data_IF_068293684912
#
_entry.id   IF_068293684912
#
_cell.length_a   1.000
_cell.length_b   1.000
_cell.length_c   1.000
_cell.angle_alpha   90.00
_cell.angle_beta   90.00
_cell.angle_gamma   90.00
#
_symmetry.space_group_name_H-M   'P 1'
#
loop_
_entity.id
_entity.type
_entity.pdbx_description
1 polymer ?
#
# COMPACT_ATOMS: atom_id res chain seq x y z
N UNK A 1 -3.75 22.47 -14.71
CA UNK A 1 -4.75 21.37 -14.19
C UNK A 1 -6.04 21.55 -14.72
N UNK A 2 -6.85 20.43 -15.28
CA UNK A 2 -8.69 20.20 -15.41
C UNK A 2 -8.78 19.76 -14.24
N UNK A 3 -9.45 20.48 -13.23
CA UNK A 3 -10.35 19.62 -11.87
C UNK A 3 -11.56 19.75 -12.41
N UNK A 4 -12.40 18.60 -12.55
CA UNK A 4 -13.78 18.53 -11.94
C UNK A 4 -14.20 18.37 -10.52
N UNK A 5 -14.74 19.34 -9.90
CA UNK A 5 -15.65 19.56 -8.68
C UNK A 5 -16.82 19.23 -8.50
N UNK A 6 -16.87 18.76 -7.80
CA UNK A 6 -18.88 18.13 -7.02
C UNK A 6 -18.81 17.91 -5.79
N UNK A 7 -19.50 19.14 -5.67
CA UNK A 7 -19.81 19.62 -3.75
C UNK A 7 -19.02 20.89 -3.35
N UNK A 8 -18.98 21.01 -2.12
CA UNK A 8 -17.88 22.28 -1.70
C UNK A 8 -16.67 22.52 -1.95
N UNK A 9 -15.97 21.60 -3.36
CA UNK A 9 -14.52 21.49 -2.99
C UNK A 9 -13.94 22.13 -2.61
N UNK A 10 -12.71 23.02 -3.13
CA UNK A 10 -11.33 23.29 -1.82
C UNK A 10 -11.40 24.98 -2.40
N UNK A 11 -10.66 25.43 -1.74
CA UNK A 11 -10.23 27.17 -1.60
C UNK A 11 -8.95 27.12 -2.18
N UNK A 12 -9.05 28.42 -3.25
CA UNK A 12 -7.74 28.54 -4.19
C UNK A 12 -6.79 28.23 -3.69
N UNK A 13 -5.82 28.75 -2.17
CA UNK A 13 -5.18 28.22 -1.57
C UNK A 13 -4.41 26.87 -1.75
N UNK A 14 -5.25 26.38 -1.72
CA UNK A 14 -5.53 24.64 -1.69
C UNK A 14 -5.75 24.13 -2.97
N UNK A 15 -6.04 24.86 -4.21
CA UNK A 15 -5.84 24.52 -5.47
C UNK A 15 -4.59 24.98 -5.85
N UNK A 16 -4.15 25.90 -5.26
CA UNK A 16 -2.54 26.28 -5.60
C UNK A 16 -1.57 25.05 -5.62
N UNK A 17 -1.58 24.65 -3.95
CA UNK A 17 -1.13 23.62 -3.19
C UNK A 17 -0.73 22.89 -3.97
N UNK A 18 -1.80 22.01 -4.77
CA UNK A 18 -2.45 20.82 -5.79
C UNK A 18 -1.57 21.04 -6.86
N UNK A 19 -1.69 22.85 -7.68
CA UNK A 19 -0.83 22.77 -8.96
C UNK A 19 0.47 22.59 -8.34
N UNK A 20 1.03 23.10 -7.45
CA UNK A 20 2.59 23.26 -6.85
C UNK A 20 3.12 21.35 -6.90
N UNK A 21 2.28 20.41 -5.97
CA UNK A 21 2.72 19.08 -6.19
C UNK A 21 2.71 18.45 -7.61
N UNK A 22 1.02 18.52 -8.35
CA UNK A 22 1.46 18.00 -9.70
C UNK A 22 3.01 18.48 -10.45
N UNK A 23 3.00 19.79 -10.43
CA UNK A 23 4.68 20.53 -10.94
C UNK A 23 5.78 19.68 -10.80
N UNK A 24 6.02 19.92 -9.41
CA UNK A 24 7.10 19.50 -8.91
C UNK A 24 7.46 17.33 -9.33
N UNK A 25 6.36 16.35 -9.62
CA UNK A 25 6.38 15.41 -10.14
C UNK A 25 6.14 15.58 -11.55
N UNK A 26 6.37 16.67 -12.19
CA UNK A 26 6.30 17.20 -13.68
C UNK A 26 5.22 16.45 -14.67
N UNK A 27 3.70 16.48 -14.13
CA UNK A 27 2.66 16.12 -14.21
C UNK A 27 1.25 17.49 -14.27
N UNK A 28 1.44 18.47 -14.66
CA UNK A 28 1.02 19.91 -14.69
C UNK A 28 -0.37 19.71 -15.11
N UNK A 29 -0.83 18.81 -16.22
CA UNK A 29 -1.94 18.41 -16.87
C UNK A 29 -2.21 17.05 -16.44
N UNK A 30 -2.29 16.47 -15.67
CA UNK A 30 -3.12 15.31 -14.75
C UNK A 30 -4.62 16.21 -14.24
N UNK A 31 -5.54 15.34 -14.50
CA UNK A 31 -7.10 15.09 -14.16
C UNK A 31 -6.85 15.32 -12.99
N UNK A 32 -8.06 15.60 -12.20
CA UNK A 32 -8.11 15.99 -11.21
C UNK A 32 -9.80 15.76 -11.04
N UNK A 33 -10.54 15.13 -10.03
CA UNK A 33 -11.91 15.30 -9.70
C UNK A 33 -11.75 15.43 -8.19
N UNK A 34 -12.44 16.45 -7.64
CA UNK A 34 -12.69 16.78 -6.16
C UNK A 34 -13.91 16.47 -5.85
N UNK A 35 -14.50 15.68 -5.16
CA UNK A 35 -15.74 14.96 -4.77
C UNK A 35 -15.76 14.59 -3.23
N UNK A 36 -17.12 15.48 -2.89
CA UNK A 36 -17.84 14.58 -1.65
C UNK A 36 -18.09 13.18 -1.50
N UNK A 37 -18.68 12.72 -2.80
CA UNK A 37 -19.04 11.39 -3.13
C UNK A 37 -17.92 10.52 -3.68
N UNK A 38 -16.37 10.24 -2.68
CA UNK A 38 -15.60 9.56 -2.84
C UNK A 38 -15.64 8.24 -3.30
N UNK A 39 -16.18 7.47 -2.30
CA UNK A 39 -16.41 6.11 -2.57
C UNK A 39 -17.59 6.09 -3.83
N UNK A 40 -18.80 6.77 -4.01
CA UNK A 40 -19.56 6.53 -5.57
C UNK A 40 -18.89 6.85 -6.00
N UNK A 41 -17.88 7.93 -6.69
CA UNK A 41 -16.92 8.15 -7.77
C UNK A 41 -16.20 7.34 -8.03
N UNK A 42 -15.39 6.42 -6.74
CA UNK A 42 -14.62 6.12 -7.30
C UNK A 42 -15.20 3.90 -8.17
N UNK A 43 -16.63 3.82 -7.09
CA UNK A 43 -16.86 2.76 -7.89
C UNK A 43 -17.35 2.75 -9.23
N UNK A 44 -18.02 3.71 -9.57
CA UNK A 44 -18.71 4.06 -11.03
C UNK A 44 -17.09 4.18 -11.84
N UNK A 45 -15.93 4.91 -11.64
CA UNK A 45 -14.78 4.89 -12.76
C UNK A 45 -13.93 3.64 -12.37
N UNK A 46 -14.00 3.58 -11.55
CA UNK A 46 -13.71 1.17 -11.47
C UNK A 46 -14.29 0.26 -11.84
N UNK A 47 -16.01 0.78 -12.06
CA UNK A 47 -16.63 -0.49 -12.53
C UNK A 47 -16.66 -1.58 -11.34
N UNK A 48 -16.40 -1.42 -9.94
CA UNK A 48 -16.06 -1.80 -8.68
C UNK A 48 -17.51 -1.34 -7.94
N UNK A 49 -18.21 -2.02 -7.37
CA UNK A 49 -19.32 -1.69 -6.71
C UNK A 49 -19.21 -2.72 -5.21
N UNK A 50 -17.66 -3.36 -5.03
CA UNK A 50 -16.86 -3.62 -3.39
C UNK A 50 -16.25 -2.35 -3.01
N UNK A 51 -16.01 -1.31 -3.93
CA UNK A 51 -14.63 -0.82 -3.37
C UNK A 51 -15.30 0.09 -1.90
N UNK A 52 -14.61 0.26 -1.15
CA UNK A 52 -14.64 0.96 0.26
C UNK A 52 -13.19 1.91 0.53
N UNK A 53 -13.29 2.67 0.91
CA UNK A 53 -12.50 3.39 1.45
C UNK A 53 -11.52 3.35 2.41
N UNK A 54 -11.66 2.30 3.54
CA UNK A 54 -11.04 1.93 4.57
C UNK A 54 -9.94 1.15 4.48
N UNK A 55 -8.88 1.41 5.09
CA UNK A 55 -7.48 0.75 4.86
C UNK A 55 -7.16 0.63 6.53
N UNK A 56 -6.61 -0.52 6.87
CA UNK A 56 -5.83 -0.64 8.39
C UNK A 56 -6.34 0.77 9.41
N UNK A 57 -5.30 1.33 9.48
CA UNK A 57 -5.67 2.50 10.49
C UNK A 57 -6.93 3.88 9.79
N UNK A 58 -6.48 3.83 8.69
CA UNK A 58 -6.70 5.39 8.13
C UNK A 58 -8.15 5.35 7.14
N UNK A 59 -8.82 6.32 6.39
CA UNK A 59 -9.33 6.29 5.14
C UNK A 59 -8.50 6.80 3.94
N UNK A 60 -8.68 6.38 2.98
CA UNK A 60 -8.06 6.89 1.83
C UNK A 60 -8.73 8.57 1.79
N UNK A 61 -7.69 8.99 1.25
CA UNK A 61 -7.72 10.89 1.07
C UNK A 61 -7.27 11.51 -0.55
N UNK A 62 -6.83 9.92 -1.64
CA UNK A 62 -6.94 10.22 -2.69
C UNK A 62 -6.70 9.14 -3.45
N UNK A 63 -6.64 9.21 -4.31
CA UNK A 63 -7.00 7.45 -5.48
C UNK A 63 -6.46 8.07 -6.82
N UNK A 64 -5.51 7.55 -7.94
CA UNK A 64 -5.19 7.56 -9.34
C UNK A 64 -6.26 6.74 -9.15
N UNK A 65 -7.07 7.08 -10.77
CA UNK A 65 -7.69 5.58 -11.30
C UNK A 65 -7.02 5.84 -13.28
N UNK A 66 -7.05 4.30 -13.66
CA UNK A 66 -6.93 4.44 -14.74
C UNK A 66 -8.17 4.17 -15.44
N UNK A 67 -8.19 4.90 -16.40
CA UNK A 67 -9.50 4.78 -17.60
C UNK A 67 -8.89 4.31 -18.73
N UNK A 68 -9.97 4.06 -19.40
CA UNK A 68 -9.94 4.11 -21.10
C UNK A 68 -9.76 5.79 -21.59
N UNK A 69 -10.51 6.63 -20.64
CA UNK A 69 -10.18 7.83 -21.52
C UNK A 69 -9.19 8.62 -20.64
N UNK A 70 -8.33 7.75 -19.96
CA UNK A 70 -7.16 9.15 -19.54
C UNK A 70 -7.04 8.50 -17.90
N UNK A 71 -6.43 8.64 -16.87
CA UNK A 71 -5.70 8.63 -15.80
C UNK A 71 -6.35 9.96 -15.32
N UNK A 72 -7.14 9.62 -13.94
CA UNK A 72 -7.85 10.52 -13.16
C UNK A 72 -7.47 9.87 -11.72
N UNK A 73 -6.81 11.49 -11.03
CA UNK A 73 -6.38 11.70 -9.40
C UNK A 73 -7.65 11.95 -8.46
N UNK A 74 -8.69 11.57 -7.96
CA UNK A 74 -10.09 11.52 -7.31
C UNK A 74 -9.56 11.67 -5.80
N UNK A 75 -10.08 13.22 -5.39
CA UNK A 75 -9.71 13.65 -4.36
C UNK A 75 -11.25 13.56 -3.07
N UNK A 76 -10.89 13.12 -1.66
CA UNK A 76 -11.65 12.75 -1.12
C UNK A 76 -12.03 14.15 0.09
N UNK A 77 -12.72 14.84 -0.95
CA UNK A 77 -12.75 16.08 -0.57
C UNK A 77 -13.27 16.27 1.39
N UNK A 78 -14.31 15.81 1.33
CA UNK A 78 -14.39 15.51 3.05
C UNK A 78 -13.20 15.48 4.17
N UNK A 79 -12.36 14.46 3.80
CA UNK A 79 -11.27 14.38 4.57
C UNK A 79 -10.10 15.28 4.24
N UNK A 80 -10.13 16.37 3.23
CA UNK A 80 -8.75 16.89 3.04
C UNK A 80 -9.43 18.44 3.19
N UNK A 81 -10.28 18.66 3.25
CA UNK A 81 -10.95 20.40 2.81
C UNK A 81 -10.50 21.03 4.20
N UNK A 82 -10.27 20.90 5.58
CA UNK A 82 -9.93 20.99 6.51
C UNK A 82 -8.27 20.42 7.00
N UNK A 83 -7.34 20.08 5.62
CA UNK A 83 -6.03 19.83 5.75
C UNK A 83 -5.29 20.82 5.43
N UNK A 84 -4.11 21.12 5.49
CA UNK A 84 -2.63 22.44 5.39
C UNK A 84 -2.50 21.67 3.53
N UNK A 85 -1.79 22.93 2.90
CA UNK A 85 -1.92 23.22 2.42
C UNK A 85 -0.63 22.36 1.79
N UNK A 86 0.59 22.12 2.90
CA UNK A 86 1.84 21.35 1.98
C UNK A 86 0.95 19.85 2.28
N UNK A 87 0.36 19.09 2.90
CA UNK A 87 -0.32 17.92 3.15
C UNK A 87 -1.05 17.87 1.77
N UNK A 88 -1.91 18.62 1.12
CA UNK A 88 -2.51 18.41 0.03
C UNK A 88 -1.29 18.98 -1.67
N UNK A 89 -0.21 19.60 -1.20
CA UNK A 89 0.72 19.45 -2.40
C UNK A 89 1.26 18.41 -2.59
N UNK A 90 1.85 17.71 -1.27
CA UNK A 90 3.15 16.75 -0.97
C UNK A 90 1.60 15.51 -1.55
N UNK A 91 0.07 15.08 -1.30
CA UNK A 91 -0.52 13.98 -1.71
C UNK A 91 -0.92 14.13 -3.25
N UNK A 92 -0.99 15.51 -4.08
CA UNK A 92 -0.85 15.86 -5.19
C UNK A 92 -0.06 15.38 -6.03
N UNK A 93 1.75 15.61 -5.40
CA UNK A 93 2.92 14.93 -6.03
C UNK A 93 3.02 13.50 -5.82
N UNK A 94 2.11 13.23 -4.73
CA UNK A 94 2.19 11.11 -4.64
C UNK A 94 1.57 10.86 -5.92
N UNK A 95 0.14 11.44 -5.90
CA UNK A 95 -0.87 10.87 -7.19
C UNK A 95 -0.31 11.00 -8.49
N UNK A 96 0.36 12.39 -8.58
CA UNK A 96 1.10 12.44 -9.72
C UNK A 96 1.94 11.87 -10.06
N UNK A 97 2.92 10.88 -8.92
CA UNK A 97 3.97 9.90 -9.15
C UNK A 97 3.11 8.56 -9.81
N UNK A 98 2.11 8.10 -9.69
CA UNK A 98 1.35 7.14 -10.13
C UNK A 98 0.79 7.47 -11.24
N UNK A 99 0.08 8.75 -11.84
CA UNK A 99 0.14 9.23 -13.39
C UNK A 99 1.09 8.94 -14.18
N UNK A 100 2.28 9.21 -13.61
CA UNK A 100 3.54 9.42 -14.26
C UNK A 100 4.29 7.85 -14.56
N UNK A 101 3.89 7.06 -13.58
CA UNK A 101 4.36 5.22 -13.99
C UNK A 101 3.33 5.03 -15.25
N UNK A 102 1.78 5.34 -14.46
CA UNK A 102 1.01 4.68 -15.72
C UNK A 102 1.22 5.43 -16.97
N UNK A 103 1.65 6.72 -17.54
CA UNK A 103 1.64 6.74 -18.87
C UNK A 103 2.46 6.65 -19.43
N UNK A 104 4.01 5.90 -18.58
CA UNK A 104 5.37 4.98 -19.02
C UNK A 104 4.60 3.70 -19.01
N UNK A 105 4.00 3.29 -18.75
CA UNK A 105 3.48 1.70 -18.79
C UNK A 105 4.29 0.87 -17.68
N UNK A 106 4.47 1.25 -17.08
CA UNK A 106 5.60 0.80 -15.51
C UNK A 106 4.76 0.33 -15.08
N UNK A 107 3.98 -0.62 -15.07
CA UNK A 107 3.32 -1.39 -13.92
C UNK A 107 2.52 -2.70 -14.54
N UNK A 108 1.71 -3.78 -13.77
CA UNK A 108 1.60 -4.68 -14.22
C UNK A 108 1.10 -4.96 -15.36
N UNK A 109 -0.25 -3.71 -15.93
CA UNK A 109 -0.51 -4.11 -16.84
C UNK A 109 -0.03 -4.42 -17.92
N UNK A 110 -0.30 -5.66 -18.87
CA UNK A 110 -0.04 -6.71 -19.91
C UNK A 110 0.97 -7.42 -20.24
N UNK A 111 0.97 -7.65 -18.75
CA UNK A 111 2.47 -8.84 -17.59
C UNK A 111 2.16 -9.90 -17.13
N UNK A 112 1.19 -10.35 -17.09
CA UNK A 112 0.41 -11.57 -16.77
C UNK A 112 1.59 -12.50 -17.47
N UNK A 113 1.65 -12.31 -18.70
CA UNK A 113 2.58 -13.45 -19.49
C UNK A 113 3.86 -13.77 -18.72
N UNK A 114 4.47 -13.02 -17.48
CA UNK A 114 5.61 -12.88 -16.99
C UNK A 114 5.82 -14.40 -16.53
N UNK A 115 4.73 -14.62 -15.89
CA UNK A 115 4.38 -15.90 -15.02
C UNK A 115 3.30 -16.93 -15.18
N UNK A 116 3.94 -17.94 -15.05
CA UNK A 116 2.78 -19.45 -15.48
C UNK A 116 1.81 -19.78 -14.47
N UNK A 117 2.08 -19.11 -13.54
CA UNK A 117 0.45 -19.22 -12.38
C UNK A 117 -0.31 -18.28 -11.76
N UNK A 118 -1.66 -18.44 -11.32
CA UNK A 118 -2.45 -17.39 -10.74
C UNK A 118 -1.42 -16.87 -9.49
N UNK A 119 -1.45 -17.61 -8.78
CA UNK A 119 -0.56 -17.09 -7.26
C UNK A 119 0.40 -16.46 -7.17
N UNK A 120 1.82 -16.84 -8.42
CA UNK A 120 2.68 -15.83 -8.78
C UNK A 120 2.27 -14.73 -9.07
N UNK A 121 1.24 -14.66 -9.96
CA UNK A 121 0.70 -13.11 -10.47
C UNK A 121 -0.10 -12.22 -8.93
N UNK A 122 -0.99 -12.79 -8.54
CA UNK A 122 -1.22 -12.19 -6.95
C UNK A 122 0.04 -11.56 -6.24
N UNK A 123 1.33 -12.37 -6.67
CA UNK A 123 2.32 -11.73 -5.47
C UNK A 123 3.04 -11.17 -5.93
N UNK A 124 3.07 -10.76 -7.65
CA UNK A 124 3.56 -9.81 -8.46
C UNK A 124 3.02 -8.37 -8.52
N UNK A 125 1.45 -8.94 -8.10
CA UNK A 125 0.99 -7.63 -8.20
C UNK A 125 0.96 -6.62 -6.95
N UNK A 126 1.33 -7.65 -6.13
CA UNK A 126 1.42 -6.54 -4.44
C UNK A 126 2.93 -6.47 -4.40
N UNK A 127 3.98 -7.17 -5.53
CA UNK A 127 5.19 -6.94 -4.96
C UNK A 127 4.97 -5.17 -6.18
N UNK A 128 4.59 -5.16 -7.25
CA UNK A 128 4.44 -3.57 -8.30
C UNK A 128 3.83 -2.70 -7.37
N UNK A 129 2.54 -3.18 -6.89
CA UNK A 129 2.26 -1.76 -5.84
C UNK A 129 3.40 -1.44 -5.06
N UNK A 130 3.83 -2.32 -4.37
CA UNK A 130 5.06 -1.91 -3.48
C UNK A 130 6.31 -0.78 -4.72
N UNK A 131 6.84 -1.28 -4.81
CA UNK A 131 7.49 -0.91 -6.09
C UNK A 131 7.19 0.97 -6.78
N UNK A 132 5.88 0.67 -7.29
CA UNK A 132 5.31 1.86 -7.72
C UNK A 132 5.25 3.02 -6.42
N UNK A 133 4.94 2.59 -5.13
CA UNK A 133 4.90 3.09 -3.81
C UNK A 133 6.36 3.81 -3.69
N UNK A 134 7.35 3.06 -3.54
CA UNK A 134 8.58 3.10 -3.23
C UNK A 134 9.26 4.27 -4.39
N UNK A 135 9.09 3.76 -5.44
CA UNK A 135 9.10 4.85 -6.35
C UNK A 135 8.80 6.41 -6.29
N UNK A 136 8.11 6.59 -5.94
CA UNK A 136 7.20 7.87 -5.56
C UNK A 136 7.28 8.47 -4.72
N UNK A 137 7.50 7.53 -3.39
CA UNK A 137 8.06 7.92 -2.00
C UNK A 137 9.76 8.81 -2.06
N UNK A 138 10.41 7.87 -2.65
CA UNK A 138 11.59 8.32 -3.00
C UNK A 138 11.89 9.69 -4.09
N UNK A 139 11.39 9.69 -4.52
CA UNK A 139 10.76 11.00 -5.57
C UNK A 139 10.34 12.24 -4.61
N UNK A 140 9.64 12.08 -3.64
CA UNK A 140 9.00 13.13 -2.68
C UNK A 140 10.00 13.45 -2.19
N UNK A 141 10.77 12.36 -0.90
CA UNK A 141 11.74 12.48 -0.29
C UNK A 141 13.01 13.04 -0.95
N UNK A 142 13.82 12.88 -2.21
CA UNK A 142 14.92 13.91 -3.61
C UNK A 142 13.92 15.26 -3.38
N UNK A 143 12.61 15.14 -3.57
CA UNK A 143 12.07 16.92 -3.99
C UNK A 143 12.30 17.45 -2.14
N UNK A 144 12.42 16.99 -1.27
CA UNK A 144 12.20 18.19 -0.22
C UNK A 144 11.08 17.34 0.55
N UNK A 145 9.76 17.06 0.16
CA UNK A 145 8.93 16.39 1.16
C UNK A 145 8.95 15.81 2.22
N UNK A 146 8.02 15.94 3.39
CA UNK A 146 8.03 15.28 4.57
C UNK A 146 7.56 13.66 4.21
N UNK A 147 7.51 12.66 5.14
CA UNK A 147 7.01 11.48 4.87
C UNK A 147 5.42 11.59 5.24
N UNK A 148 5.06 10.59 4.33
CA UNK A 148 3.60 10.78 4.76
C UNK A 148 3.31 10.34 6.16
N UNK A 149 2.38 10.60 7.03
CA UNK A 149 2.07 10.07 8.63
C UNK A 149 1.86 8.97 8.30
N UNK A 150 1.22 7.90 7.17
CA UNK A 150 1.39 6.84 7.15
C UNK A 150 2.37 6.06 6.66
N UNK A 151 3.57 6.53 6.49
CA UNK A 151 5.33 6.10 6.06
C UNK A 151 5.84 6.78 6.79
N UNK A 152 5.97 7.20 8.17
CA UNK A 152 6.30 7.86 9.17
C UNK A 152 7.06 6.54 10.00
N UNK A 153 8.02 6.39 10.48
CA UNK A 153 8.74 5.58 11.60
C UNK A 153 7.35 5.73 12.95
N UNK A 154 7.47 6.85 13.04
CA UNK A 154 6.73 6.89 14.51
C UNK A 154 5.26 6.19 14.82
N UNK A 155 4.59 6.19 13.69
CA UNK A 155 3.66 5.24 13.09
C UNK A 155 3.72 3.87 12.80
N UNK A 156 5.27 3.41 12.88
CA UNK A 156 4.91 1.64 13.03
C UNK A 156 4.73 1.14 14.19
N UNK A 157 4.14 1.72 15.03
CA UNK A 157 3.36 1.41 16.55
C UNK A 157 2.21 0.79 16.14
N UNK A 158 1.06 1.56 15.60
CA UNK A 158 0.18 2.04 15.22
C UNK A 158 0.18 0.55 14.03
N UNK A 159 0.71 0.90 13.16
CA UNK A 159 0.58 -0.22 11.82
C UNK A 159 1.21 -1.58 12.72
N UNK A 160 1.99 -1.73 13.52
CA UNK A 160 2.50 -3.00 13.68
C UNK A 160 0.88 -3.66 14.77
N UNK A 161 0.13 -2.88 15.56
CA UNK A 161 -1.02 -3.33 16.46
C UNK A 161 -1.67 -3.56 15.54
N UNK A 162 -2.16 -2.66 14.54
CA UNK A 162 -3.33 -2.91 13.02
C UNK A 162 -3.54 -4.22 12.32
N UNK A 163 -2.24 -4.54 11.59
CA UNK A 163 -1.42 -5.46 11.86
C UNK A 163 -1.60 -7.11 12.12
N UNK A 164 -1.29 -6.88 13.02
CA UNK A 164 -1.90 -8.21 14.27
C UNK A 164 -3.55 -8.28 14.31
N UNK A 165 -4.24 -7.10 14.69
CA UNK A 165 -5.19 -7.29 15.11
C UNK A 165 -5.63 -7.63 13.77
N UNK A 166 -6.19 -7.58 12.13
CA UNK A 166 -6.55 -7.50 11.46
C UNK A 166 -6.11 -9.07 10.98
N UNK A 167 -5.28 -9.69 11.06
CA UNK A 167 -4.15 -11.06 10.71
C UNK A 167 -5.51 -12.06 12.04
N UNK A 168 -5.75 -11.93 13.00
CA UNK A 168 -6.15 -12.28 13.74
C UNK A 168 -7.44 -12.07 13.65
N UNK A 169 -8.45 -10.98 13.48
CA UNK A 169 -9.68 -11.45 12.88
C UNK A 169 -9.97 -11.76 11.71
N UNK A 170 -9.15 -12.02 10.87
CA UNK A 170 -9.45 -12.71 9.93
C UNK A 170 -9.51 -13.93 10.02
N UNK A 171 -8.47 -14.72 10.71
CA UNK A 171 -8.82 -16.07 11.62
C UNK A 171 -9.79 -16.18 12.48
N UNK A 172 -10.41 -15.33 13.17
CA UNK A 172 -11.60 -15.82 14.02
C UNK A 172 -12.95 -15.79 13.29
N UNK A 173 -13.20 -14.61 11.97
CA UNK A 173 -14.11 -14.51 11.29
C UNK A 173 -15.06 -15.79 10.86
N UNK A 174 -16.22 -15.71 11.26
CA UNK A 174 -16.43 -17.59 11.21
C UNK A 174 -16.88 -17.95 9.89
N UNK A 175 -16.77 -16.61 8.68
CA UNK A 175 -16.53 -16.33 7.12
C UNK A 175 -15.69 -17.12 6.56
N UNK A 176 -14.25 -16.97 7.53
CA UNK A 176 -12.99 -17.53 7.22
C UNK A 176 -13.47 -19.33 7.10
N UNK A 177 -14.10 -19.74 7.33
CA UNK A 177 -14.02 -20.99 6.90
C UNK A 177 -14.22 -21.24 5.47
N UNK A 178 -14.50 -20.36 4.62
CA UNK A 178 -14.22 -20.17 3.46
C UNK A 178 -13.03 -19.53 2.89
N UNK A 179 -12.32 -20.52 2.23
CA UNK A 179 -11.01 -20.14 1.94
C UNK A 179 -10.72 -18.97 1.38
N UNK A 180 -11.45 -18.78 0.66
CA UNK A 180 -11.49 -17.47 -0.47
C UNK A 180 -11.73 -15.97 0.33
N UNK A 181 -12.48 -16.31 1.55
CA UNK A 181 -12.73 -14.95 1.97
C UNK A 181 -11.83 -14.66 2.91
N UNK A 182 -10.66 -16.02 3.66
CA UNK A 182 -9.44 -15.72 4.59
C UNK A 182 -8.38 -15.22 3.54
N UNK A 183 -8.54 -15.58 2.08
CA UNK A 183 -7.10 -15.65 1.45
C UNK A 183 -7.49 -13.87 1.01
N UNK A 184 -8.73 -13.55 0.65
CA UNK A 184 -8.68 -11.96 0.47
C UNK A 184 -8.82 -11.13 2.03
N UNK A 185 -8.99 -11.21 2.61
CA UNK A 185 -8.71 -10.88 3.96
C UNK A 185 -6.98 -10.64 4.30
N UNK A 186 -6.04 -12.16 4.40
CA UNK A 186 -4.98 -11.78 4.39
C UNK A 186 -4.24 -10.82 3.27
N UNK A 187 -4.78 -11.21 2.15
CA UNK A 187 -3.83 -10.22 1.13
C UNK A 187 -3.94 -8.85 0.86
N UNK A 188 -5.30 -8.38 1.75
CA UNK A 188 -5.74 -7.39 1.57
C UNK A 188 -4.65 -6.47 2.60
N UNK A 189 -4.76 -7.32 4.06
CA UNK A 189 -3.75 -6.80 4.66
C UNK A 189 -2.53 -6.93 4.53
N UNK A 190 -1.74 -7.75 3.58
CA UNK A 190 -0.50 -7.54 2.90
C UNK A 190 -0.28 -6.72 1.85
N UNK A 191 -1.62 -6.22 1.04
CA UNK A 191 -1.46 -5.26 0.25
C UNK A 191 -1.00 -3.80 1.09
N UNK A 192 -1.67 -3.58 1.95
CA UNK A 192 -1.37 -1.75 2.83
C UNK A 192 0.02 -2.28 3.21
N UNK A 193 0.26 -3.66 4.05
CA UNK A 193 1.48 -3.64 5.08
C UNK A 193 2.75 -3.47 4.02
N UNK A 194 2.96 -3.52 2.69
CA UNK A 194 3.68 -4.21 1.64
C UNK A 194 4.15 -2.74 0.86
N UNK A 195 3.08 -1.63 0.93
CA UNK A 195 2.93 -0.14 0.59
C UNK A 195 3.73 0.48 2.09
N UNK A 196 3.64 0.31 3.21
CA UNK A 196 4.16 0.58 4.47
C UNK A 196 5.34 0.82 4.41
N UNK A 197 5.81 -0.66 4.39
CA UNK A 197 6.92 -1.04 4.47
C UNK A 197 7.94 -0.46 2.92
N UNK A 198 7.41 -0.02 1.90
CA UNK A 198 7.86 0.77 0.90
C UNK A 198 7.94 2.24 1.13
N UNK A 199 7.37 2.92 2.18
CA UNK A 199 7.41 4.54 2.67
C UNK A 199 8.20 4.45 3.49
N UNK A 200 8.73 3.41 4.73
CA UNK A 200 9.66 3.23 5.43
C UNK A 200 10.84 2.85 4.76
N UNK A 201 11.26 2.37 3.94
CA UNK A 201 12.31 2.03 3.02
C UNK A 201 12.78 3.34 2.19
N UNK A 202 12.00 4.44 1.67
CA UNK A 202 11.91 5.41 0.76
C UNK A 202 12.55 6.40 1.73
N UNK A 203 12.16 7.07 3.34
CA UNK A 203 12.96 7.44 3.81
C UNK A 203 13.79 7.41 4.69
N UNK A 204 14.06 6.17 5.34
CA UNK A 204 15.47 5.75 5.98
C UNK A 204 16.67 5.69 5.43
N UNK A 205 17.25 5.91 4.88
CA UNK A 205 18.78 5.95 4.97
C UNK A 205 20.05 4.32 5.34
N UNK A 206 18.79 4.40 6.51
CA UNK A 206 19.48 3.22 7.12
C UNK A 206 18.66 1.77 7.13
N UNK A 207 19.58 0.60 6.62
CA UNK A 207 18.75 -1.00 6.71
C UNK A 207 17.76 -0.96 7.81
N UNK A 208 17.76 -0.28 9.43
CA UNK A 208 16.84 -0.54 10.25
C UNK A 208 16.26 0.50 10.57
N UNK A 209 14.84 0.50 10.46
CA UNK A 209 14.17 1.62 11.31
C UNK A 209 14.69 1.59 12.96
N UNK A 210 14.75 3.22 13.27
CA UNK A 210 14.63 3.37 14.38
C UNK A 210 13.38 2.59 15.00
N UNK A 211 13.21 1.10 15.72
CA UNK A 211 12.15 0.62 16.56
C UNK A 211 12.19 1.37 18.01
N UNK A 212 13.03 1.75 18.43
CA UNK A 212 12.85 2.20 19.95
C UNK A 212 11.74 2.40 20.64
N UNK A 213 11.12 3.33 19.92
CA UNK A 213 10.01 4.37 20.44
C UNK A 213 8.84 3.26 20.56
N UNK A 214 8.94 2.01 19.71
CA UNK A 214 8.12 0.71 20.03
C UNK A 214 7.26 0.14 20.92
N UNK A 215 6.00 0.44 21.07
CA UNK A 215 5.60 -0.38 22.71
C UNK A 215 6.02 -2.21 22.28
N UNK A 216 5.95 -2.56 23.65
CA UNK A 216 6.24 -4.11 23.44
C UNK A 216 5.49 -5.47 22.72
N UNK A 217 4.18 -4.48 22.53
CA UNK A 217 3.62 -5.48 21.81
C UNK A 217 3.77 -5.17 20.10
N UNK A 218 4.16 -4.09 20.11
CA UNK A 218 4.35 -3.72 18.53
C UNK A 218 5.88 -4.05 17.98
N UNK A 219 6.83 -4.05 19.11
CA UNK A 219 8.20 -4.58 18.71
C UNK A 219 8.09 -6.13 18.77
N UNK A 220 7.23 -7.15 19.61
CA UNK A 220 6.78 -8.34 19.06
C UNK A 220 6.55 -8.59 17.78
N UNK A 221 5.11 -7.84 17.57
CA UNK A 221 4.76 -8.23 16.29
C UNK A 221 6.14 -7.95 14.97
N UNK A 222 6.55 -6.78 14.84
CA UNK A 222 7.80 -6.57 13.96
C UNK A 222 8.49 -7.46 13.73
N UNK A 223 8.95 -8.38 15.11
CA UNK A 223 9.69 -9.61 15.41
C UNK A 223 9.09 -10.68 14.83
N UNK A 224 8.23 -11.09 14.45
CA UNK A 224 7.13 -12.03 14.17
C UNK A 224 6.83 -11.55 12.86
N UNK A 225 6.95 -10.53 12.45
CA UNK A 225 6.29 -10.54 10.76
C UNK A 225 7.29 -9.99 9.97
N UNK A 226 8.22 -8.96 10.42
CA UNK A 226 9.07 -8.04 9.66
C UNK A 226 10.60 -8.68 9.69
N UNK A 227 11.41 -8.88 11.08
CA UNK A 227 12.56 -8.23 11.27
C UNK A 227 13.34 -9.67 10.68
N UNK A 228 13.08 -10.93 10.50
CA UNK A 228 13.87 -11.68 9.78
C UNK A 228 13.85 -11.31 8.43
N UNK A 229 13.03 -10.85 7.48
CA UNK A 229 13.41 -10.51 6.20
C UNK A 229 13.35 -9.27 5.60
N UNK A 230 13.39 -8.19 6.24
CA UNK A 230 13.33 -7.05 6.09
C UNK A 230 14.85 -6.57 5.96
N UNK A 231 15.55 -7.37 6.27
CA UNK A 231 17.27 -6.90 5.68
C UNK A 231 17.23 -7.66 3.97
N UNK A 232 16.91 -8.25 3.92
CA UNK A 232 16.33 -9.05 2.11
C UNK A 232 15.90 -7.46 1.28
N UNK A 233 14.51 -7.34 1.41
CA UNK A 233 13.52 -6.56 0.86
C UNK A 233 14.16 -4.87 1.01
N UNK A 234 14.80 -4.81 1.72
CA UNK A 234 15.76 -3.25 2.18
C UNK A 234 16.74 -3.39 0.42
N UNK A 235 17.36 -4.81 0.67
CA UNK A 235 18.78 -4.63 -0.43
C UNK A 235 17.92 -4.92 -1.69
N UNK A 236 16.75 -5.48 -1.69
CA UNK A 236 15.69 -5.13 -3.37
C UNK A 236 15.77 -4.17 -3.44
N UNK A 237 15.18 -2.78 -2.82
CA UNK A 237 14.88 -1.94 -3.38
C UNK A 237 15.89 -1.07 -2.90
N UNK A 238 17.33 -1.38 -2.54
CA UNK A 238 18.74 0.04 -2.77
C UNK A 238 18.84 0.09 -4.33
N UNK A 239 18.25 -0.82 -5.53
CA UNK A 239 19.03 -0.25 -7.17
C UNK A 239 17.57 0.11 -7.24
N UNK A 240 16.46 0.26 -6.84
CA UNK A 240 15.27 0.59 -7.99
C UNK A 240 15.15 2.14 -7.94
N UNK A 241 15.19 2.67 -9.14
CA UNK A 241 15.35 4.29 -9.05
C UNK A 241 14.31 4.91 -8.37
N UNK A 242 13.77 6.15 -8.51
CA UNK A 242 12.81 6.85 -8.20
C UNK A 242 11.98 6.78 -9.16
N UNK A 243 10.48 7.67 -9.06
CA UNK A 243 9.60 7.52 -10.38
C UNK A 243 10.15 8.64 -11.15
N UNK A 244 11.15 9.85 -11.20
CA UNK A 244 11.39 10.59 -12.43
C UNK A 244 12.62 10.01 -13.28
N UNK A 245 13.01 8.54 -12.66
CA UNK A 245 13.56 8.27 -13.76
C UNK A 245 12.63 6.75 -14.20
N UNK A 246 12.85 6.87 -15.93
CA UNK A 246 12.05 5.94 -16.28
C UNK A 246 12.71 4.56 -16.24
N UNK A 247 12.09 3.28 -16.42
CA UNK A 247 12.43 1.87 -16.35
C UNK A 247 11.97 1.63 -17.66
N UNK A 248 13.24 0.73 -18.59
CA UNK A 248 12.99 -0.22 -19.45
C UNK A 248 11.93 -0.87 -19.35
N UNK A 249 11.34 -1.65 -20.01
CA UNK A 249 10.85 -2.95 -20.07
C UNK A 249 11.39 -4.29 -19.26
N UNK A 250 12.74 -4.70 -19.94
CA UNK A 250 13.21 -5.73 -19.73
C UNK A 250 13.70 -5.38 -18.01
N UNK A 251 14.37 -4.05 -17.69
CA UNK A 251 14.53 -3.86 -16.42
C UNK A 251 13.33 -4.05 -15.28
N UNK A 252 12.42 -3.02 -15.66
CA UNK A 252 10.90 -3.83 -14.56
C UNK A 252 10.84 -5.02 -14.54
N UNK A 253 10.66 -5.86 -15.75
CA UNK A 253 10.31 -7.43 -15.99
C UNK A 253 11.30 -8.01 -14.62
N UNK A 254 12.03 -7.33 -14.56
CA UNK A 254 13.12 -8.35 -13.81
C UNK A 254 13.10 -7.90 -12.30
N UNK A 255 12.80 -6.79 -12.27
CA UNK A 255 12.55 -6.29 -10.77
C UNK A 255 11.35 -7.11 -10.09
N UNK A 256 10.14 -6.90 -11.01
CA UNK A 256 8.62 -7.66 -10.91
C UNK A 256 8.73 -8.83 -10.37
N UNK A 257 9.61 -9.58 -11.13
CA UNK A 257 10.16 -11.18 -11.43
C UNK A 257 10.44 -11.29 -9.82
N UNK A 258 11.43 -10.65 -8.90
CA UNK A 258 11.94 -10.68 -7.62
C UNK A 258 11.47 -10.57 -6.99
N UNK A 259 9.81 -9.30 -6.67
CA UNK A 259 9.25 -9.07 -5.75
C UNK A 259 8.06 -10.10 -5.56
N UNK A 260 7.96 -10.92 -6.16
CA UNK A 260 7.19 -12.42 -6.23
C UNK A 260 7.55 -13.13 -5.05
N UNK A 261 8.96 -13.20 -4.83
CA UNK A 261 9.81 -13.48 -3.59
C UNK A 261 10.03 -12.93 -2.81
N UNK A 262 10.25 -11.50 -2.72
CA UNK A 262 10.14 -11.15 -1.44
C UNK A 262 8.80 -11.07 -0.60
N UNK A 263 7.30 -10.60 -1.42
CA UNK A 263 6.25 -10.87 -1.12
C UNK A 263 5.62 -12.05 -0.75
N UNK A 264 6.18 -13.29 -1.19
CA UNK A 264 6.35 -14.74 -0.44
C UNK A 264 6.72 -14.92 0.61
N UNK A 265 8.24 -14.12 1.22
CA UNK A 265 8.58 -14.49 1.93
C UNK A 265 7.77 -13.58 3.33
N UNK A 266 6.82 -12.23 2.83
CA UNK A 266 6.30 -11.60 3.68
C UNK A 266 5.44 -12.51 3.73
N UNK A 267 4.54 -13.06 3.24
CA UNK A 267 2.96 -14.09 3.11
C UNK A 267 3.55 -15.36 4.12
N UNK A 268 4.27 -15.91 4.01
CA UNK A 268 4.75 -16.92 4.99
C UNK A 268 5.51 -16.19 6.52
N UNK A 269 6.13 -15.13 6.86
CA UNK A 269 6.26 -14.38 7.77
C UNK A 269 4.65 -14.36 8.39
N UNK A 270 3.49 -13.44 7.77
CA UNK A 270 2.25 -13.30 8.26
C UNK A 270 1.85 -14.91 8.72
N UNK A 271 2.55 -16.00 8.20
CA UNK A 271 1.96 -17.31 8.56
C UNK A 271 1.27 -18.01 7.85
N UNK A 272 1.33 -17.27 6.38
CA UNK A 272 0.33 -18.28 5.24
C UNK A 272 1.05 -18.43 3.75
N UNK A 273 0.69 -19.15 3.13
CA UNK A 273 1.16 -19.65 1.68
C UNK A 273 1.00 -19.64 0.72
N UNK A 274 1.05 -19.70 -0.41
CA UNK A 274 1.04 -19.68 -1.65
C UNK A 274 1.47 -20.26 -2.43
N UNK A 275 0.52 -21.85 -3.12
CA UNK A 275 1.30 -22.77 -4.06
C UNK A 275 0.53 -23.05 -4.97
N UNK A 276 1.28 -24.06 -5.93
CA UNK A 276 0.06 -24.49 -7.40
C UNK A 276 -0.79 -25.34 -6.45
N UNK A 277 -1.82 -25.25 -7.45
CA UNK A 277 -3.44 -26.23 -7.05
C UNK A 277 -3.10 -27.71 -7.02
N UNK A 278 -3.99 -28.49 -6.81
CA UNK A 278 -4.27 -29.33 -7.25
C UNK A 278 -4.80 -29.83 -8.10
N UNK A 279 -5.71 -31.12 -8.98
CA UNK A 279 -6.14 -31.14 -9.97
C UNK A 279 -7.72 -30.43 -9.49
N UNK A 280 -7.61 -29.50 -10.56
CA UNK A 280 -9.21 -28.40 -10.51
C UNK A 280 -8.52 -27.26 -9.85
N UNK A 281 -7.74 -27.04 -9.53
CA UNK A 281 -7.65 -25.89 -8.74
C UNK A 281 -6.51 -24.68 -9.25
N UNK A 282 -6.75 -23.95 -9.30
CA UNK A 282 -6.02 -22.85 -9.51
C UNK A 282 -4.68 -22.64 -9.09
N UNK A 283 -4.76 -22.51 -7.79
CA UNK A 283 -3.68 -22.26 -6.69
C UNK A 283 -4.32 -22.94 -5.54
N UNK A 284 -3.41 -23.11 -4.31
CA UNK A 284 -3.13 -23.20 -3.07
C UNK A 284 -3.10 -22.20 -2.12
N UNK A 285 -4.30 -22.19 -1.54
CA UNK A 285 -4.13 -20.96 0.26
C UNK A 285 -4.06 -21.78 0.92
N UNK A 286 -2.93 -21.48 1.97
CA UNK A 286 -3.14 -22.29 3.24
C UNK A 286 -2.33 -21.30 4.51
N UNK A 287 -2.69 -22.10 5.58
CA UNK A 287 -2.11 -21.52 6.95
C UNK A 287 -1.21 -22.68 7.21
N UNK A 288 0.28 -21.93 7.47
CA UNK A 288 1.30 -22.49 7.98
C UNK A 288 1.77 -22.28 9.29
N UNK A 289 1.26 -21.37 9.80
CA UNK A 289 2.04 -21.07 11.23
C UNK A 289 1.34 -22.16 12.26
N UNK A 290 1.60 -22.67 13.21
CA UNK A 290 1.21 -23.36 14.55
C UNK A 290 0.23 -22.85 15.39
N UNK A 291 -1.05 -23.54 15.91
CA UNK A 291 -1.74 -22.83 16.82
C UNK A 291 -1.48 -22.08 17.75
N UNK A 292 -0.01 -22.80 18.27
CA UNK A 292 0.77 -21.81 19.27
C UNK A 292 1.24 -20.62 18.80
N UNK A 293 1.59 -20.39 17.95
CA UNK A 293 2.05 -18.85 17.36
C UNK A 293 0.92 -18.09 17.50
N UNK A 294 -0.46 -18.85 17.19
CA UNK A 294 -1.66 -17.84 16.52
C UNK A 294 -2.15 -17.49 18.07
N UNK A 295 -2.08 -18.22 19.01
CA UNK A 295 -2.59 -18.07 20.13
C UNK A 295 -1.89 -17.05 21.01
N UNK A 296 -0.74 -17.09 20.95
CA UNK A 296 0.31 -15.73 21.25
C UNK A 296 0.04 -14.92 20.34
N UNK A 297 -0.42 -14.72 19.52
CA UNK A 297 -0.67 -13.58 18.23
C UNK A 297 -2.33 -12.87 18.96
N UNK A 298 -2.71 -13.51 18.94
CA UNK A 298 -4.53 -13.61 19.58
C UNK A 298 -4.30 -12.96 20.80
N UNK A 299 -3.82 -13.39 22.02
CA UNK A 299 -3.04 -13.50 22.93
C UNK A 299 -2.99 -11.58 22.93
N UNK A 300 -1.53 -11.37 22.31
CA UNK A 300 -1.03 -9.93 22.44
C UNK A 300 -2.25 -9.02 21.76
N UNK A 301 -2.52 -9.57 20.82
CA UNK A 301 -4.08 -8.76 19.96
C UNK A 301 -5.15 -8.19 21.22
N UNK A 302 -5.45 -9.01 21.74
CA UNK A 302 -6.68 -8.81 23.02
C UNK A 302 -5.92 -7.58 24.20
N UNK A 303 -4.99 -8.28 24.75
CA UNK A 303 -3.76 -7.19 25.76
C UNK A 303 -3.64 -5.80 25.22
N UNK A 304 -2.94 -5.59 23.63
CA UNK A 304 -2.76 -4.56 23.55
C UNK A 304 -4.51 -3.64 23.26
N UNK A 305 -5.53 -4.24 22.54
CA UNK A 305 -6.39 -3.71 22.28
C UNK A 305 -7.42 -3.22 23.66
N UNK A 306 -7.25 -3.85 24.92
CA UNK A 306 -7.38 -3.32 26.15
C UNK A 306 -6.67 -2.31 26.95
N UNK A 307 -5.12 -2.34 26.34
CA UNK A 307 -4.27 -1.40 26.67
C UNK A 307 -4.68 0.15 25.89
N UNK A 308 -4.62 0.34 25.09
CA UNK A 308 -5.76 1.37 24.07
C UNK A 308 -6.63 1.77 24.28
N UNK A 309 -7.82 0.53 24.70
CA UNK A 309 -9.45 1.82 25.19
C UNK A 309 -9.35 2.18 26.11
N UNK A 310 -7.90 2.06 27.62
CA UNK A 310 -8.08 2.46 28.78
C UNK A 310 -7.26 3.44 29.04
N UNK A 311 -6.09 3.75 28.05
CA UNK A 311 -5.65 5.30 27.42
C UNK A 311 -6.28 6.76 27.41
#
# INVERSE_FOLDING_TARGET
>A
MQAEVTGEGFREDQLTAIEAGLTAMSEPDARIAIVDDFIGTVQRLTRNPAYSAGRGAGIVAAKTIHTLAGDVIVFNAPELRNRDNLLLERLAAHEAGHVKLGKRGEGVTGRQHLVDSEWRWLLLCLGALAIDELRIERALANLGYPVALTGDVDYIDDAMFWLNCELMNALLDPASSDVEKLHHAVLSTQDWLTKHLAYVAAYNSNPTPDLSALSNHSRQNWDDYIAAHWGKRVAFYENIPDARTPLDASELDSILMTAIDIEADLLISLGFRLSDGGHGQRYAFRRISSDAQCDRRLQRAREDFTLRDTA
#
